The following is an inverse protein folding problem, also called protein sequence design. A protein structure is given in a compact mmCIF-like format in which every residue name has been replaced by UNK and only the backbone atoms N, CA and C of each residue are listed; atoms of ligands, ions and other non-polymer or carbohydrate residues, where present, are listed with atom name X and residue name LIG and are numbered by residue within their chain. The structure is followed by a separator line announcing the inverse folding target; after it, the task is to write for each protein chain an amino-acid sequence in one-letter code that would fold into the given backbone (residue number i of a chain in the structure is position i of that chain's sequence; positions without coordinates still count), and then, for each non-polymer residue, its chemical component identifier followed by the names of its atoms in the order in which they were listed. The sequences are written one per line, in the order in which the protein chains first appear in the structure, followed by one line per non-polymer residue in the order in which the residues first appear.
data_IF_831706624325
#
_entry.id   IF_831706624325
#
_cell.length_a   1.000
_cell.length_b   1.000
_cell.length_c   1.000
_cell.angle_alpha   90.00
_cell.angle_beta   90.00
_cell.angle_gamma   90.00
#
_symmetry.space_group_name_H-M   'P 1'
#
loop_
_entity.id
_entity.type
_entity.pdbx_description
1 polymer ?
#
# COMPACT_ATOMS: atom_id res chain seq x y z
N UNK A 1 20.64 0.10 -15.75
CA UNK A 1 20.62 -0.31 -14.27
C UNK A 1 19.84 -1.42 -13.44
N UNK A 2 20.10 -1.70 -12.66
CA UNK A 2 19.35 -2.72 -11.80
C UNK A 2 18.45 -2.74 -11.05
N UNK A 3 17.16 -2.84 -10.79
CA UNK A 3 15.85 -2.45 -10.16
C UNK A 3 14.99 -3.13 -9.46
N UNK A 4 15.11 -2.82 -8.06
CA UNK A 4 14.32 -3.52 -7.39
C UNK A 4 13.02 -3.35 -7.04
N UNK A 5 11.71 -4.08 -6.64
CA UNK A 5 10.37 -3.43 -6.36
C UNK A 5 10.12 -4.63 -5.08
N UNK A 6 9.78 -4.46 -4.32
CA UNK A 6 9.16 -4.96 -2.94
C UNK A 6 7.90 -4.44 -2.54
N UNK A 7 6.96 -5.05 -2.06
CA UNK A 7 5.42 -4.74 -1.08
C UNK A 7 5.62 -5.08 -0.33
N UNK A 8 5.09 -4.31 0.74
CA UNK A 8 5.41 -4.88 2.72
C UNK A 8 3.92 -3.60 3.19
N UNK A 9 3.34 -5.00 4.72
CA UNK A 9 2.71 -4.19 5.03
C UNK A 9 1.10 -5.01 4.56
N UNK A 10 -0.18 -4.40 5.04
CA UNK A 10 -1.20 -4.68 4.16
C UNK A 10 -1.83 -4.35 2.67
N UNK A 11 -2.75 -5.36 2.50
CA UNK A 11 -3.12 -5.53 1.24
C UNK A 11 -3.95 -4.41 0.47
N UNK A 12 -3.69 -3.74 -0.19
CA UNK A 12 -4.81 -2.65 -0.84
C UNK A 12 -4.87 -2.54 -2.46
N UNK A 13 -5.85 -1.60 -2.96
CA UNK A 13 -6.54 -1.74 -4.37
C UNK A 13 -4.90 -0.82 -5.07
N UNK A 14 -4.48 -1.45 -6.52
CA UNK A 14 -4.15 -0.65 -7.09
C UNK A 14 -2.63 -1.15 -6.91
N UNK A 15 -2.00 -1.98 -5.96
CA UNK A 15 -0.46 -2.56 -5.85
C UNK A 15 -0.07 -2.95 -7.09
N UNK A 16 -0.45 -4.01 -8.19
CA UNK A 16 -0.19 -5.06 -9.26
C UNK A 16 -0.34 -3.68 -10.53
N UNK A 17 -1.17 -3.09 -10.87
CA UNK A 17 -1.19 -1.65 -11.58
C UNK A 17 0.22 -1.04 -11.54
N UNK A 18 0.43 -0.59 -10.27
CA UNK A 18 1.46 0.55 -10.02
C UNK A 18 3.01 -0.79 -9.97
N UNK A 19 2.87 -2.13 -9.30
CA UNK A 19 4.04 -2.68 -10.15
C UNK A 19 4.47 -2.44 -11.63
N UNK A 20 3.11 -3.23 -12.20
CA UNK A 20 3.02 -2.94 -13.69
C UNK A 20 3.83 -2.17 -14.26
N UNK A 21 2.91 -0.88 -14.15
CA UNK A 21 3.60 0.36 -14.52
C UNK A 21 5.37 1.09 -14.12
N UNK A 22 5.58 0.70 -12.97
CA UNK A 22 7.25 0.97 -12.68
C UNK A 22 8.01 -0.30 -13.87
N UNK A 23 7.23 -1.37 -13.57
CA UNK A 23 8.32 -1.93 -14.91
C UNK A 23 8.20 -1.95 -15.94
N UNK A 24 7.10 -1.52 -16.83
CA UNK A 24 7.13 -1.01 -17.79
C UNK A 24 7.91 0.06 -17.94
N UNK A 25 7.95 0.80 -17.32
CA UNK A 25 8.74 2.29 -17.16
C UNK A 25 10.11 1.81 -17.23
N UNK A 26 10.71 1.12 -16.01
CA UNK A 26 12.43 0.90 -16.14
C UNK A 26 12.65 0.09 -17.31
N UNK A 27 11.75 -0.99 -17.73
CA UNK A 27 12.18 -1.59 -19.11
C UNK A 27 12.38 -0.60 -20.37
N UNK A 28 11.20 0.11 -20.51
CA UNK A 28 11.63 0.99 -21.48
C UNK A 28 12.92 1.89 -21.15
N UNK A 29 13.34 2.17 -20.41
CA UNK A 29 15.05 2.60 -20.42
C UNK A 29 15.94 1.28 -20.30
N UNK A 30 15.62 0.20 -20.61
CA UNK A 30 16.83 -0.59 -21.11
C UNK A 30 16.99 -1.03 -19.38
N UNK A 31 16.65 -0.75 -18.30
CA UNK A 31 17.32 -1.41 -17.11
C UNK A 31 16.30 -2.61 -17.03
N UNK A 32 16.97 -3.60 -16.03
CA UNK A 32 16.45 -4.79 -15.48
C UNK A 32 15.90 -4.64 -14.40
N UNK A 33 14.59 -5.33 -14.45
CA UNK A 33 13.59 -5.28 -12.93
C UNK A 33 13.36 -6.55 -12.59
N UNK A 34 13.35 -7.06 -11.46
CA UNK A 34 13.11 -8.43 -10.46
C UNK A 34 12.68 -7.48 -8.93
N UNK A 35 11.52 -8.55 -8.41
CA UNK A 35 10.77 -8.08 -7.22
C UNK A 35 11.44 -9.11 -6.25
N UNK A 36 11.54 -8.22 -5.11
CA UNK A 36 11.47 -9.70 -3.52
C UNK A 36 10.15 -9.91 -3.04
N UNK A 37 9.65 -11.52 -3.31
CA UNK A 37 8.88 -11.96 -2.97
C UNK A 37 8.78 -12.06 -1.27
N UNK A 38 7.20 -11.85 -0.66
CA UNK A 38 7.08 -11.56 0.24
C UNK A 38 7.70 -10.56 1.48
N UNK A 39 7.75 -9.03 0.74
CA UNK A 39 8.43 -7.55 0.82
C UNK A 39 9.26 -7.82 1.88
N UNK A 40 9.70 -7.57 2.71
CA UNK A 40 10.78 -6.88 3.61
C UNK A 40 11.67 -8.74 4.29
N UNK A 41 10.72 -9.83 4.55
CA UNK A 41 11.14 -10.67 4.55
C UNK A 41 11.69 -11.68 3.28
N UNK A 42 11.28 -11.38 2.00
CA UNK A 42 11.73 -11.93 1.13
C UNK A 42 13.46 -11.29 0.56
N UNK A 43 13.42 -9.70 0.55
CA UNK A 43 14.89 -9.40 0.88
C UNK A 43 15.90 -9.94 1.83
N UNK A 44 15.18 -9.80 3.35
CA UNK A 44 16.04 -9.99 3.84
C UNK A 44 16.96 -11.61 4.04
N UNK A 45 15.53 -12.56 3.35
CA UNK A 45 16.35 -14.17 3.27
C UNK A 45 16.84 -14.06 1.49
N UNK A 46 16.55 -12.95 0.93
CA UNK A 46 17.55 -12.89 -0.63
C UNK A 46 16.45 -13.39 -1.75
N UNK A 47 14.97 -13.67 -1.12
CA UNK A 47 14.02 -14.02 -2.53
C UNK A 47 13.16 -13.60 -3.27
N UNK A 48 14.11 -13.37 -4.77
CA UNK A 48 14.53 -12.56 -5.63
C UNK A 48 12.95 -13.37 -6.77
N UNK A 49 12.23 -12.68 -7.12
CA UNK A 49 11.53 -13.21 -8.12
C UNK A 49 11.42 -12.25 -9.41
N UNK A 50 11.57 -13.18 -11.04
CA UNK A 50 11.73 -12.22 -11.78
C UNK A 50 10.22 -12.16 -12.56
N UNK A 51 9.55 -11.58 -13.22
CA UNK A 51 8.35 -11.57 -13.92
C UNK A 51 8.28 -10.53 -14.52
N UNK A 52 7.64 -11.36 -16.17
CA UNK A 52 7.71 -10.24 -17.14
C UNK A 52 5.99 -9.62 -17.23
N UNK A 53 6.55 -7.86 -17.48
CA UNK A 53 4.96 -7.08 -17.53
C UNK A 53 3.89 -7.91 -18.23
N UNK A 54 4.07 -8.48 -19.42
CA UNK A 54 2.91 -9.07 -19.55
C UNK A 54 2.24 -10.41 -18.34
N UNK A 55 2.98 -10.78 -17.87
CA UNK A 55 2.24 -11.65 -16.64
C UNK A 55 1.80 -10.56 -15.13
N UNK A 56 2.11 -9.61 -15.27
CA UNK A 56 1.63 -8.81 -14.13
C UNK A 56 0.17 -8.61 -14.54
N UNK A 57 -0.86 -8.52 -13.92
CA UNK A 57 -2.11 -8.91 -13.60
C UNK A 57 -2.54 -7.27 -12.61
N UNK A 58 -3.87 -6.34 -13.44
CA UNK A 58 -4.03 -5.56 -12.99
C UNK A 58 -5.24 -5.82 -11.62
N UNK A 59 -5.25 -7.38 -11.28
CA UNK A 59 -6.18 -7.97 -10.26
C UNK A 59 -5.65 -6.96 -9.14
N UNK A 60 -6.72 -7.72 -7.99
CA UNK A 60 -6.18 -7.08 -6.22
C UNK A 60 -5.49 -8.10 -6.12
N UNK A 61 -4.77 -7.45 -4.89
CA UNK A 61 -3.12 -8.08 -4.55
C UNK A 61 -2.49 -7.43 -4.75
N UNK A 62 -1.20 -8.31 -4.45
CA UNK A 62 0.11 -8.00 -4.96
C UNK A 62 0.90 -9.70 -5.38
N UNK A 63 1.71 -9.30 -6.85
CA UNK A 63 1.66 -10.82 -7.83
C UNK A 63 3.17 -10.78 -6.87
N UNK A 64 3.72 -10.28 -6.20
CA UNK A 64 4.93 -10.06 -5.23
C UNK A 64 4.84 -10.37 -4.21
N UNK A 65 3.27 -10.56 -3.11
CA UNK A 65 3.03 -11.05 -1.88
C UNK A 65 3.41 -9.75 -1.42
N UNK A 66 3.27 -9.87 -0.12
CA UNK A 66 3.36 -9.31 1.36
C UNK A 66 3.56 -9.88 2.47
N UNK A 67 4.50 -9.25 3.49
CA UNK A 67 4.59 -9.94 4.84
C UNK A 67 4.73 -8.49 5.65
N UNK A 68 4.57 -8.64 7.44
CA UNK A 68 4.51 -7.54 8.27
C UNK A 68 5.71 -7.62 8.52
N UNK A 69 6.98 -8.27 7.96
CA UNK A 69 8.42 -8.49 8.57
C UNK A 69 8.98 -7.24 8.78
N UNK A 70 9.46 -6.81 9.76
CA UNK A 70 10.63 -6.07 9.45
C UNK A 70 11.75 -5.79 8.94
N UNK A 71 12.61 -4.82 8.29
CA UNK A 71 13.52 -4.79 7.83
C UNK A 71 14.72 -5.60 9.12
N UNK A 72 15.74 -6.34 8.25
CA UNK A 72 17.05 -6.80 9.06
C UNK A 72 18.22 -5.42 7.82
N UNK A 73 18.33 -4.79 8.64
CA UNK A 73 19.55 -4.00 8.25
C UNK A 73 20.94 -4.75 7.39
N UNK A 74 21.48 -5.40 8.62
CA UNK A 74 22.54 -6.21 7.71
C UNK A 74 22.01 -7.44 6.79
N UNK A 75 21.18 -7.84 7.00
CA UNK A 75 20.81 -9.11 5.65
C UNK A 75 20.90 -7.77 4.43
N UNK A 76 19.61 -6.74 4.56
CA UNK A 76 18.94 -6.48 3.61
C UNK A 76 20.50 -5.64 2.48
N UNK A 77 21.34 -4.90 3.41
CA UNK A 77 22.18 -4.26 2.76
C UNK A 77 23.31 -5.05 1.69
N UNK A 78 23.30 -6.26 2.38
CA UNK A 78 24.29 -7.51 1.51
C UNK A 78 23.61 -7.40 0.21
N UNK A 79 22.83 -8.01 0.34
CA UNK A 79 20.91 -8.45 -0.63
C UNK A 79 20.63 -7.70 -1.86
N UNK A 80 20.64 -5.96 -1.31
CA UNK A 80 20.36 -4.59 -2.47
C UNK A 80 21.85 -4.38 -3.27
N UNK A 81 22.88 -4.85 -2.59
CA UNK A 81 24.33 -4.73 -3.03
C UNK A 81 24.34 -4.57 -4.62
N UNK A 82 24.74 -3.88 -5.56
CA UNK A 82 24.46 -3.87 -6.88
C UNK A 82 22.67 -3.27 -7.41
N UNK A 83 22.12 -3.24 -6.79
CA UNK A 83 21.10 -2.29 -7.19
C UNK A 83 20.86 -0.53 -7.07
N UNK A 84 20.94 0.00 -8.53
CA UNK A 84 20.95 0.90 -8.42
C UNK A 84 19.33 1.89 -7.76
N UNK A 85 18.55 1.45 -7.68
CA UNK A 85 17.08 1.78 -7.06
C UNK A 85 16.29 0.78 -6.30
N UNK A 86 15.62 0.81 -5.29
CA UNK A 86 14.48 -0.04 -4.89
C UNK A 86 13.15 1.11 -4.36
N UNK A 87 12.30 0.36 -4.74
CA UNK A 87 11.20 0.70 -4.96
C UNK A 87 10.42 -0.04 -3.57
N UNK A 88 10.36 0.48 -2.70
CA UNK A 88 9.27 0.06 -1.58
C UNK A 88 8.09 0.63 -1.69
N UNK A 89 7.15 -0.56 -2.07
CA UNK A 89 5.76 -0.26 -1.59
C UNK A 89 5.07 -0.39 -0.45
N UNK A 90 5.24 0.58 0.50
CA UNK A 90 5.01 0.29 1.80
C UNK A 90 3.71 0.97 2.64
N UNK A 91 2.97 -0.11 3.99
CA UNK A 91 2.37 0.70 4.41
C UNK A 91 3.04 1.74 5.67
N UNK A 92 1.98 2.11 6.44
CA UNK A 92 3.08 3.19 7.44
C UNK A 92 3.94 2.32 7.90
N UNK A 93 3.76 1.28 8.64
CA UNK A 93 4.58 0.24 9.87
C UNK A 93 6.20 0.18 8.74
N UNK A 94 5.64 -0.29 7.78
CA UNK A 94 6.81 -0.91 6.85
C UNK A 94 7.69 0.38 5.96
N UNK A 95 6.66 1.52 5.62
CA UNK A 95 7.67 2.52 5.61
C UNK A 95 9.11 3.04 6.27
N UNK A 96 8.59 2.57 7.81
CA UNK A 96 9.87 2.93 9.12
C UNK A 96 10.88 2.50 8.51
N UNK A 97 10.79 0.00 7.98
CA UNK A 97 11.65 -0.37 7.53
C UNK A 97 12.38 0.26 6.13
N UNK A 98 11.73 0.53 5.32
CA UNK A 98 12.27 1.67 4.29
C UNK A 98 13.01 2.69 4.42
N UNK A 99 12.67 3.80 5.52
CA UNK A 99 13.72 4.79 6.04
C UNK A 99 15.31 4.12 6.84
N UNK A 100 14.75 3.20 7.64
CA UNK A 100 15.92 2.87 8.34
C UNK A 100 17.17 2.09 6.89
N UNK A 101 16.34 1.26 6.11
CA UNK A 101 17.25 1.25 4.99
C UNK A 101 17.97 2.17 4.36
N UNK A 102 17.15 3.20 3.99
CA UNK A 102 17.65 4.43 3.43
C UNK A 102 18.54 5.15 4.06
N UNK A 103 18.75 5.22 5.29
CA UNK A 103 19.49 5.67 6.34
C UNK A 103 20.55 5.24 6.88
N UNK A 104 20.86 3.81 6.35
CA UNK A 104 22.41 3.19 6.79
C UNK A 104 23.26 3.45 5.71
N UNK A 105 24.52 3.70 6.22
CA UNK A 105 25.48 5.01 5.89
C UNK A 105 26.47 3.10 4.51
N UNK A 106 25.68 2.01 4.20
CA UNK A 106 26.43 1.40 3.71
C UNK A 106 25.56 1.05 2.45
N UNK A 107 24.42 1.63 2.62
CA UNK A 107 23.39 1.48 1.44
C UNK A 107 23.48 2.95 -0.02
N UNK A 108 24.23 2.17 -1.08
CA UNK A 108 24.15 3.19 -1.94
C UNK A 108 23.52 2.64 -3.16
N UNK A 109 22.20 1.95 -2.41
CA UNK A 109 20.59 2.01 -3.55
C UNK A 109 20.25 3.71 -3.38
N UNK A 110 19.27 3.70 -4.25
CA UNK A 110 18.21 4.62 -4.32
C UNK A 110 16.85 4.14 -3.64
N UNK A 111 16.66 4.15 -2.53
CA UNK A 111 15.65 4.05 -1.54
C UNK A 111 13.96 4.79 -1.96
N UNK A 112 13.36 4.08 -2.64
CA UNK A 112 12.14 5.05 -2.90
C UNK A 112 10.66 4.34 -2.32
N UNK A 113 10.66 5.08 -1.39
CA UNK A 113 9.27 4.41 -1.04
C UNK A 113 7.74 5.16 -1.42
N UNK A 114 7.04 4.42 -1.46
CA UNK A 114 5.36 4.85 -2.27
C UNK A 114 4.56 4.40 -0.91
N UNK A 115 3.64 5.32 -0.88
CA UNK A 115 2.98 5.15 0.23
C UNK A 115 1.56 4.30 -0.24
N UNK A 116 1.24 2.87 0.61
CA UNK A 116 0.18 2.33 0.65
C UNK A 116 -0.54 2.10 1.38
N UNK A 117 -1.51 2.62 1.32
CA UNK A 117 -2.63 2.09 2.55
C UNK A 117 -3.97 2.61 2.21
N UNK A 118 -5.32 1.95 2.75
CA UNK A 118 -6.44 2.52 3.00
C UNK A 118 -7.15 3.48 3.54
N UNK A 119 -5.90 3.52 4.94
CA UNK A 119 -6.20 4.85 5.63
C UNK A 119 -5.89 6.13 5.33
N UNK A 120 -5.00 6.71 4.50
CA UNK A 120 -3.97 7.91 4.27
C UNK A 120 -3.11 8.29 5.46
N UNK A 121 -3.24 7.17 6.02
CA UNK A 121 -2.23 7.56 7.95
C UNK A 121 -0.52 7.80 7.64
N UNK A 122 -0.58 8.33 6.60
CA UNK A 122 0.54 8.87 6.30
C UNK A 122 0.83 10.30 5.88
N UNK A 123 1.27 11.40 6.82
CA UNK A 123 1.18 12.57 6.70
C UNK A 123 2.29 13.45 5.52
N UNK A 124 1.12 14.19 4.99
CA UNK A 124 1.93 15.07 3.63
C UNK A 124 1.68 14.02 2.55
N UNK A 125 1.61 12.93 2.36
CA UNK A 125 1.17 12.18 1.23
C UNK A 125 -0.03 11.52 0.81
N UNK A 126 -0.12 11.43 -0.51
CA UNK A 126 -1.76 10.41 -0.95
C UNK A 126 -1.11 9.25 -1.03
N UNK A 127 -1.94 8.10 -0.40
CA UNK A 127 -1.95 6.96 -0.43
C UNK A 127 -2.49 6.03 -1.28
N UNK A 128 -1.63 5.19 -2.15
CA UNK A 128 -2.31 4.31 -2.78
C UNK A 128 -3.62 3.51 -1.99
N UNK A 129 -4.95 3.04 -2.75
CA UNK A 129 -6.05 2.53 -2.37
C UNK A 129 -6.92 3.48 -1.54
N UNK A 130 -6.28 4.13 -0.72
CA UNK A 130 -7.52 5.58 -0.23
C UNK A 130 -8.80 5.63 -1.51
N UNK A 131 -8.76 6.56 -2.41
CA UNK A 131 -10.18 6.84 -2.60
C UNK A 131 -10.47 5.40 -3.30
N UNK A 132 -10.18 4.24 -3.70
CA UNK A 132 -11.15 2.89 -3.88
C UNK A 132 -11.99 2.85 -2.67
N UNK A 133 -11.46 2.56 -1.78
CA UNK A 133 -12.04 2.39 -0.23
C UNK A 133 -12.81 3.34 0.32
N UNK A 134 -12.88 4.78 -0.42
CA UNK A 134 -13.75 5.63 0.04
C UNK A 134 -15.00 5.16 -1.09
N UNK A 135 -14.86 4.75 -2.24
CA UNK A 135 -15.26 4.60 -3.02
C UNK A 135 -16.36 3.49 -2.57
N UNK A 136 -15.57 1.88 -1.95
CA UNK A 136 -16.56 0.90 -1.76
C UNK A 136 -17.30 1.30 -0.33
N UNK A 137 -16.78 1.73 0.14
CA UNK A 137 -17.44 2.10 1.62
C UNK A 137 -18.80 3.08 0.91
N UNK A 138 -18.59 4.08 0.07
CA UNK A 138 -19.98 4.67 -0.44
C UNK A 138 -21.18 3.70 -0.75
N UNK A 139 -20.72 2.71 -1.67
CA UNK A 139 -21.77 1.55 -1.52
C UNK A 139 -21.96 0.94 -0.07
N UNK A 140 -21.34 0.81 1.05
CA UNK A 140 -22.30 0.69 2.11
C UNK A 140 -23.05 1.23 2.84
N UNK A 141 -22.50 2.56 2.56
CA UNK A 141 -23.35 3.35 2.75
C UNK A 141 -24.68 3.70 2.53
N UNK A 142 -24.77 3.60 1.29
CA UNK A 142 -26.37 3.00 0.31
C UNK A 142 -27.04 2.64 1.04
N UNK A 143 -26.00 1.25 0.95
CA UNK A 143 -27.28 -0.13 1.54
C UNK A 143 -27.74 0.17 2.95
N UNK A 144 -26.55 0.57 3.65
CA UNK A 144 -27.34 0.45 5.04
C UNK A 144 -27.98 1.84 5.31
N UNK A 145 -28.28 2.87 4.47
CA UNK A 145 -29.74 4.05 4.38
C UNK A 145 -30.80 3.80 3.80
N UNK A 146 -30.34 2.63 2.68
CA UNK A 146 -32.00 1.59 2.29
C UNK A 146 -32.30 0.94 3.71
N UNK A 147 -31.31 0.37 4.10
CA UNK A 147 -31.99 -0.26 5.51
C UNK A 147 -32.65 -0.28 6.46
N UNK A 148 -31.95 1.07 6.74
CA UNK A 148 -33.01 2.12 7.79
C UNK A 148 -33.96 2.58 6.97
N UNK A 149 -34.24 3.29 6.09
CA UNK A 149 -35.13 3.93 5.65
C UNK A 149 -36.41 2.60 5.47
N UNK A 150 -35.87 1.47 4.96
CA UNK A 150 -36.65 -0.05 5.05
C UNK A 150 -37.60 -0.28 5.62
N UNK A 151 -36.67 -0.56 7.14
CA UNK A 151 -37.42 -1.36 8.58
C UNK A 151 -37.25 0.00 9.51
N UNK A 152 -36.82 1.38 9.16
CA UNK A 152 -37.51 2.50 10.01
C UNK A 152 -36.97 2.18 11.50
N UNK A 153 -35.52 2.11 11.34
CA UNK A 153 -33.86 1.47 12.38
C UNK A 153 -33.15 2.39 12.15
N UNK A 154 -31.99 2.77 13.18
CA UNK A 154 -30.88 3.03 13.46
C UNK A 154 -30.12 1.93 12.70
N UNK A 155 -29.17 2.33 11.89
CA UNK A 155 -28.05 1.30 11.22
C UNK A 155 -26.75 2.19 11.41
N UNK A 156 -25.95 1.50 12.16
CA UNK A 156 -24.62 1.90 12.25
C UNK A 156 -23.64 0.78 11.58
N UNK A 157 -22.63 1.71 10.80
CA UNK A 157 -21.84 1.66 9.74
C UNK A 157 -20.28 1.75 10.83
N UNK A 158 -19.63 0.59 11.69
CA UNK A 158 -18.15 0.62 11.70
C UNK A 158 -17.25 0.34 10.70
N UNK A 159 -16.41 1.56 10.24
CA UNK A 159 -15.26 1.79 9.62
C UNK A 159 -14.12 1.64 9.81
N UNK A 160 -12.99 0.85 9.75
CA UNK A 160 -11.62 0.47 10.10
C UNK A 160 -11.00 1.99 10.13
N UNK A 161 -9.89 2.24 11.19
CA UNK A 161 -9.01 3.93 10.70
C UNK A 161 -7.84 3.58 11.43
N UNK A 162 -7.23 2.63 12.14
CA UNK A 162 -6.12 2.46 12.84
C UNK A 162 -5.28 3.59 13.27
N UNK A 163 -6.85 4.44 14.29
CA UNK A 163 -6.16 5.89 15.13
C UNK A 163 -6.02 6.84 14.26
N UNK A 164 -6.77 6.65 12.71
CA UNK A 164 -6.92 7.81 12.05
C UNK A 164 -8.24 7.92 11.08
N UNK A 165 -8.74 8.90 11.16
CA UNK A 165 -10.61 9.05 10.95
C UNK A 165 -10.43 9.36 9.48
N UNK A 166 -9.43 10.01 8.79
CA UNK A 166 -9.56 10.35 7.08
C UNK A 166 -10.14 9.19 6.27
N UNK A 167 -10.53 7.85 6.54
CA UNK A 167 -11.32 7.09 5.79
C UNK A 167 -12.48 7.37 5.75
N UNK A 168 -13.02 7.33 7.52
CA UNK A 168 -14.52 7.77 7.89
C UNK A 168 -15.42 9.18 7.53
N UNK A 169 -14.18 10.12 7.61
CA UNK A 169 -14.89 11.48 7.76
C UNK A 169 -15.32 11.73 6.13
N UNK A 170 -14.36 11.01 4.59
CA UNK A 170 -14.23 11.20 3.70
C UNK A 170 -14.94 10.50 2.98
N UNK A 171 -15.66 9.16 3.66
CA UNK A 171 -16.80 8.28 2.87
C UNK A 171 -18.17 9.07 3.49
N UNK A 172 -17.88 9.59 4.63
CA UNK A 172 -19.31 9.97 5.56
C UNK A 172 -19.54 11.22 4.25
N UNK A 173 -18.59 12.20 3.93
CA UNK A 173 -18.18 13.22 2.91
C UNK A 173 -19.29 12.65 1.45
N UNK A 174 -19.06 11.85 1.19
CA UNK A 174 -19.06 11.14 0.30
C UNK A 174 -20.60 11.15 -0.55
N UNK A 175 -21.23 10.84 0.97
CA UNK A 175 -22.63 10.18 0.92
C UNK A 175 -23.68 10.74 1.77
N UNK A 176 -23.00 12.39 2.01
CA UNK A 176 -23.41 13.35 3.41
C UNK A 176 -25.26 13.29 3.34
N UNK A 177 -25.77 13.23 2.34
CA UNK A 177 -27.24 13.44 2.43
C UNK A 177 -27.67 12.04 2.76
N UNK A 178 -27.55 11.12 3.27
CA UNK A 178 -27.75 9.36 3.33
C UNK A 178 -26.84 9.21 4.99
N UNK A 179 -26.39 10.41 5.53
CA UNK A 179 -25.82 9.94 6.82
C UNK A 179 -26.65 11.02 8.30
N UNK A 180 -26.87 10.64 9.44
CA UNK A 180 -27.45 11.55 9.93
C UNK A 180 -25.76 12.28 11.02
N UNK A 181 -25.21 11.18 11.67
CA UNK A 181 -23.83 11.63 12.24
C UNK A 181 -22.35 10.64 11.39
N UNK A 182 -21.30 11.28 11.65
CA UNK A 182 -19.73 11.08 11.80
C UNK A 182 -19.26 10.52 13.13
N UNK A 183 -19.29 9.38 13.75
CA UNK A 183 -18.63 9.80 15.29
C UNK A 183 -17.29 8.85 15.11
N UNK A 184 -16.27 9.54 15.28
CA UNK A 184 -15.08 9.49 15.45
C UNK A 184 -14.60 9.36 17.09
N UNK A 185 -13.46 8.28 17.75
CA UNK A 185 -13.03 8.35 18.27
C UNK A 185 -12.43 9.62 19.37
N UNK A 186 -12.53 10.14 20.27
CA UNK A 186 -12.26 11.76 20.38
C UNK A 186 -10.55 11.08 20.94
N UNK A 187 -9.53 12.25 19.97
CA UNK A 187 -8.50 11.83 20.26
C UNK A 187 -8.20 12.89 21.52
#
# INVERSE_FOLDING_TARGET
MNIGILTAGGVCPGVNTLIRSITLREKSQGNRVHGFADGFRGLNQNVKTYFDQEHIDDGPGSILKTSYDFVNVDEAVNNITGLDRLYCICGNESMKSARDLALDDRVDTNIIGIAKTVFNDMPGLESLGFQTAIQELARYIDCAYIEAVSTNSIVFLEVPGRGNNELVVHAGLARNSKITNVITPST
#
